data_IF_161444607667
#
_entry.id   IF_161444607667
#
_cell.length_a   1.000
_cell.length_b   1.000
_cell.length_c   1.000
_cell.angle_alpha   90.00
_cell.angle_beta   90.00
_cell.angle_gamma   90.00
#
_symmetry.space_group_name_H-M   'P 1'
#
loop_
_entity.id
_entity.type
_entity.pdbx_description
1 polymer ?
#
# COMPACT_ATOMS: atom_id res chain seq x y z
N UNK A 1 4.11 -16.17 27.01
CA UNK A 1 4.14 -15.14 26.65
C UNK A 1 4.70 -13.95 26.00
N UNK A 2 5.69 -13.47 26.23
CA UNK A 2 6.74 -12.88 25.44
C UNK A 2 7.22 -13.41 24.12
N UNK A 3 6.85 -14.56 23.88
CA UNK A 3 7.36 -15.33 22.31
C UNK A 3 5.68 -15.14 21.75
N UNK A 4 4.52 -14.94 22.24
CA UNK A 4 3.29 -14.89 21.42
C UNK A 4 3.16 -12.89 21.65
N UNK A 5 3.86 -12.30 22.16
CA UNK A 5 3.59 -10.92 22.11
C UNK A 5 4.97 -10.41 21.16
N UNK A 6 6.05 -10.92 21.08
CA UNK A 6 6.79 -10.80 19.99
C UNK A 6 6.34 -10.92 18.70
N UNK A 7 5.41 -12.47 18.21
CA UNK A 7 5.23 -13.17 17.02
C UNK A 7 3.99 -12.01 16.65
N UNK A 8 3.29 -11.64 17.66
CA UNK A 8 2.21 -10.90 17.39
C UNK A 8 2.29 -9.48 16.68
N UNK A 9 3.57 -8.80 17.64
CA UNK A 9 4.13 -7.53 17.40
C UNK A 9 4.70 -7.25 15.39
N UNK A 10 5.43 -8.58 15.32
CA UNK A 10 6.41 -9.11 14.00
C UNK A 10 4.68 -9.17 12.71
N UNK A 11 4.00 -9.94 13.51
CA UNK A 11 2.79 -10.20 12.68
C UNK A 11 2.23 -8.80 12.26
N UNK A 12 1.69 -7.80 12.85
CA UNK A 12 0.97 -6.68 13.10
C UNK A 12 2.14 -5.96 12.52
N UNK A 13 3.41 -5.67 12.34
CA UNK A 13 4.05 -4.97 11.32
C UNK A 13 3.79 -5.70 9.60
N UNK A 14 4.09 -6.47 9.65
CA UNK A 14 3.83 -7.64 8.05
C UNK A 14 2.36 -7.14 7.31
N UNK A 15 1.30 -7.10 8.48
CA UNK A 15 -0.05 -6.90 8.07
C UNK A 15 -0.34 -4.77 7.74
N UNK A 16 0.65 -4.65 8.85
CA UNK A 16 0.17 -3.18 8.70
C UNK A 16 0.92 -2.54 7.50
N UNK A 17 2.21 -2.92 6.83
CA UNK A 17 3.09 -2.49 5.66
C UNK A 17 2.39 -2.10 4.63
N UNK A 18 1.19 -2.56 4.19
CA UNK A 18 0.60 -2.78 2.91
C UNK A 18 -0.20 -1.42 3.04
N UNK A 19 -0.84 -1.15 4.50
CA UNK A 19 -1.43 -0.04 4.73
C UNK A 19 -0.51 1.15 5.01
N UNK A 20 0.82 0.99 5.71
CA UNK A 20 1.44 2.38 5.74
C UNK A 20 1.54 2.69 4.22
N UNK A 21 1.82 1.60 2.83
CA UNK A 21 1.96 2.03 1.75
C UNK A 21 0.74 2.56 1.27
N UNK A 22 -0.10 2.64 1.04
CA UNK A 22 -1.48 3.20 0.59
C UNK A 22 -1.89 3.97 1.76
N UNK A 23 -1.75 4.55 3.17
CA UNK A 23 -1.85 5.82 3.70
C UNK A 23 -0.56 6.68 3.37
N UNK A 24 0.91 6.25 2.99
CA UNK A 24 1.59 7.01 2.65
C UNK A 24 1.61 7.75 1.34
N UNK A 25 0.47 6.94 0.38
CA UNK A 25 -0.09 7.36 -0.64
C UNK A 25 -0.77 8.64 -0.86
N UNK A 26 -1.70 8.29 -0.11
CA UNK A 26 -2.95 9.60 0.52
C UNK A 26 -2.45 10.45 0.82
N UNK A 27 -1.62 10.39 1.98
CA UNK A 27 -0.96 11.44 2.69
C UNK A 27 -0.41 12.38 1.56
N UNK A 28 0.00 11.74 0.91
CA UNK A 28 0.99 12.68 -0.34
C UNK A 28 -0.08 13.57 -1.54
N UNK A 29 -0.87 12.53 -1.81
CA UNK A 29 -2.26 13.33 -2.17
C UNK A 29 -2.91 14.82 -1.77
N UNK A 30 -3.26 14.13 -0.41
CA UNK A 30 -4.61 15.16 0.23
C UNK A 30 -3.38 16.19 0.27
N UNK A 31 -2.20 16.18 1.06
CA UNK A 31 -1.53 17.17 0.65
C UNK A 31 -1.31 17.98 0.04
N UNK A 32 -1.74 17.78 -1.30
CA UNK A 32 -1.87 18.51 -2.60
C UNK A 32 -3.35 19.07 -2.65
N UNK A 33 -4.19 19.07 -1.40
CA UNK A 33 -5.38 19.68 -1.43
C UNK A 33 -6.66 18.63 -2.25
N UNK A 34 -5.78 17.14 -2.38
CA UNK A 34 -6.67 16.47 -3.39
C UNK A 34 -7.38 15.02 -2.60
N UNK A 35 -8.41 15.47 -2.28
CA UNK A 35 -8.82 14.12 -1.59
C UNK A 35 -9.05 12.26 -2.39
N UNK A 36 -8.37 11.49 -2.39
CA UNK A 36 -8.40 10.56 -2.99
C UNK A 36 -9.11 8.98 -2.49
N UNK A 37 -10.27 8.86 -2.78
CA UNK A 37 -11.10 7.53 -1.81
C UNK A 37 -10.97 6.69 -3.39
N UNK A 38 -10.09 7.02 -4.00
CA UNK A 38 -9.53 5.54 -5.04
C UNK A 38 -8.31 4.78 -4.79
N UNK A 39 -7.94 5.42 -3.77
CA UNK A 39 -6.97 4.30 -2.91
C UNK A 39 -6.91 2.93 -3.55
N UNK A 40 -7.79 1.87 -2.66
CA UNK A 40 -8.20 0.99 -2.45
C UNK A 40 -8.10 0.15 -4.14
N UNK A 41 -8.83 0.86 -5.47
CA UNK A 41 -8.63 0.71 -6.45
C UNK A 41 -7.18 0.79 -7.22
N UNK A 42 -6.67 1.91 -6.70
CA UNK A 42 -4.66 2.12 -7.55
C UNK A 42 -4.39 0.40 -6.74
N UNK A 43 -4.36 0.02 -5.37
CA UNK A 43 -3.71 -0.81 -5.00
C UNK A 43 -3.91 -2.17 -5.62
N UNK A 44 -5.64 -2.30 -5.76
CA UNK A 44 -5.89 -3.09 -6.80
C UNK A 44 -5.18 -3.30 -8.09
N UNK A 45 -5.73 -2.56 -8.74
CA UNK A 45 -4.35 -2.29 -10.26
C UNK A 45 -2.94 -2.45 -10.11
N UNK A 46 -2.50 -2.22 -8.75
CA UNK A 46 -0.82 -2.34 -8.47
C UNK A 46 -0.80 -3.87 -7.82
N UNK A 47 -1.89 -4.84 -7.76
CA UNK A 47 -1.62 -5.70 -7.09
C UNK A 47 -1.53 -7.03 -8.19
N UNK A 48 -2.54 -6.84 -9.57
CA UNK A 48 -2.44 -7.28 -10.38
C UNK A 48 -1.21 -7.42 -11.25
N UNK A 49 -1.08 -6.33 -11.74
CA UNK A 49 0.15 -5.74 -11.94
C UNK A 49 1.48 -6.44 -12.14
N UNK A 50 1.84 -5.82 -10.72
CA UNK A 50 3.03 -6.59 -10.09
C UNK A 50 3.35 -8.03 -10.23
N UNK A 51 2.02 -8.50 -9.75
CA UNK A 51 2.25 -9.98 -10.08
C UNK A 51 2.21 -11.02 -11.42
N UNK A 52 1.15 -10.54 -12.29
CA UNK A 52 1.50 -10.52 -13.89
C UNK A 52 2.91 -10.12 -14.24
N UNK A 53 3.46 -8.81 -14.18
CA UNK A 53 4.29 -8.48 -14.76
C UNK A 53 5.64 -9.55 -14.14
N UNK A 54 6.01 -9.65 -12.87
CA UNK A 54 7.21 -10.84 -12.81
C UNK A 54 6.28 -12.03 -13.29
N UNK A 55 5.28 -12.60 -13.11
CA UNK A 55 4.93 -13.80 -13.92
C UNK A 55 5.37 -13.96 -15.43
N UNK A 56 5.30 -12.97 -15.97
CA UNK A 56 5.15 -12.81 -17.61
C UNK A 56 6.79 -12.66 -17.80
N UNK A 57 7.52 -11.87 -16.71
CA UNK A 57 9.09 -11.69 -16.85
C UNK A 57 9.69 -13.21 -16.70
N UNK A 58 9.16 -13.91 -15.80
CA UNK A 58 9.58 -15.56 -15.22
C UNK A 58 9.05 -16.07 -16.72
N UNK A 59 8.04 -16.21 -17.45
CA UNK A 59 7.48 -17.42 -18.68
C UNK A 59 8.49 -17.00 -19.56
N UNK A 60 8.58 -15.88 -19.96
CA UNK A 60 9.84 -15.00 -20.86
C UNK A 60 11.24 -15.58 -20.54
N UNK A 61 11.73 -15.79 -19.51
CA UNK A 61 13.42 -16.27 -19.13
C UNK A 61 13.37 -17.69 -19.29
N UNK A 62 12.49 -18.78 -18.54
CA UNK A 62 12.07 -19.90 -19.38
C UNK A 62 11.92 -20.29 -20.50
N UNK A 63 10.83 -19.50 -21.62
CA UNK A 63 10.86 -20.09 -22.65
C UNK A 63 11.99 -19.41 -23.74
N UNK A 64 12.95 -18.67 -22.96
CA UNK A 64 13.96 -18.22 -23.40
C UNK A 64 15.31 -19.10 -23.05
N UNK A 65 14.81 -20.46 -22.15
CA UNK A 65 16.04 -21.39 -22.07
C UNK A 65 16.86 -21.08 -21.21
N UNK A 66 16.40 -19.55 -19.93
CA UNK A 66 17.49 -18.97 -19.00
C UNK A 66 16.62 -19.31 -17.62
N UNK A 67 17.35 -19.18 -16.48
CA UNK A 67 16.82 -19.31 -15.54
C UNK A 67 16.74 -17.57 -14.79
N UNK A 68 15.10 -17.61 -14.31
CA UNK A 68 14.73 -16.21 -14.00
C UNK A 68 15.48 -15.95 -12.98
N UNK A 69 15.51 -14.59 -12.63
CA UNK A 69 16.48 -13.57 -11.37
C UNK A 69 15.31 -13.04 -10.26
N UNK A 70 15.32 -14.23 -9.16
CA UNK A 70 13.91 -13.17 -8.17
C UNK A 70 14.67 -11.87 -7.75
N UNK A 71 15.77 -11.27 -7.99
CA UNK A 71 15.61 -9.55 -7.66
C UNK A 71 15.15 -8.75 -8.42
N UNK A 72 15.29 -9.11 -10.08
CA UNK A 72 14.82 -8.97 -11.37
C UNK A 72 13.18 -8.88 -11.61
N UNK A 73 12.72 -9.92 -10.78
CA UNK A 73 11.29 -10.09 -11.11
C UNK A 73 11.03 -9.32 -9.85
N UNK A 74 11.66 -9.19 -8.66
CA UNK A 74 10.81 -8.48 -7.46
C UNK A 74 10.94 -6.85 -8.04
N UNK A 75 11.91 -6.40 -8.87
CA UNK A 75 12.23 -4.88 -9.29
C UNK A 75 10.63 -4.69 -10.56
N UNK A 76 10.65 -5.69 -11.08
CA UNK A 76 9.58 -5.83 -12.43
C UNK A 76 8.19 -5.47 -11.38
N UNK A 77 8.19 -6.43 -10.65
CA UNK A 77 6.69 -6.03 -10.11
C UNK A 77 6.64 -4.35 -8.97
N UNK A 78 7.91 -4.52 -8.57
CA UNK A 78 7.64 -2.75 -8.14
C UNK A 78 7.48 -1.95 -9.12
N UNK A 79 7.77 -2.00 -10.48
CA UNK A 79 8.07 -0.72 -11.24
C UNK A 79 6.80 -0.87 -11.71
N UNK A 80 6.32 -2.55 -12.24
CA UNK A 80 5.25 -2.60 -12.81
C UNK A 80 3.72 -1.86 -12.11
N UNK A 81 3.57 -2.27 -10.80
CA UNK A 81 2.89 -1.99 -9.54
C UNK A 81 2.77 -0.32 -9.77
N UNK A 82 4.11 0.48 -9.55
CA UNK A 82 3.92 1.87 -9.04
C UNK A 82 3.51 2.34 -10.16
N UNK A 83 3.64 2.16 -11.69
CA UNK A 83 3.55 2.77 -12.92
C UNK A 83 1.54 2.30 -12.96
N UNK A 84 1.45 0.96 -13.10
CA UNK A 84 -0.35 0.75 -12.70
C UNK A 84 -0.86 1.94 -11.61
N UNK A 85 -0.90 2.32 -10.35
CA UNK A 85 -1.02 2.89 -9.53
C UNK A 85 -0.98 4.28 -10.13
N UNK A 86 0.45 4.66 -10.43
CA UNK A 86 -0.07 5.82 -11.29
C UNK A 86 -0.52 6.24 -12.26
N UNK A 87 -0.55 5.21 -13.04
CA UNK A 87 -2.33 5.50 -14.29
C UNK A 87 -3.19 5.64 -13.92
N UNK A 88 -3.66 5.08 -12.88
CA UNK A 88 -4.87 5.10 -12.00
C UNK A 88 -5.07 6.13 -11.42
N UNK A 89 -3.83 7.30 -10.90
CA UNK A 89 -4.29 8.21 -10.29
C UNK A 89 -4.09 9.46 -11.15
N UNK A 90 -3.49 9.09 -12.31
CA UNK A 90 -3.54 10.10 -14.01
C UNK A 90 -4.80 9.98 -14.16
N UNK A 91 -5.55 9.25 -14.41
CA UNK A 91 -6.95 9.30 -14.59
C UNK A 91 -7.96 10.01 -13.22
N UNK A 92 -7.67 9.80 -12.22
CA UNK A 92 -7.79 10.29 -11.26
C UNK A 92 -7.69 12.18 -11.46
N UNK A 93 -6.53 12.26 -11.26
CA UNK A 93 -5.95 14.36 -11.05
C UNK A 93 -6.72 14.39 -12.54
N UNK A 94 -6.40 13.81 -13.88
CA UNK A 94 -7.44 14.63 -15.04
C UNK A 94 -8.81 14.77 -14.72
N UNK A 95 -9.84 13.77 -13.98
CA UNK A 95 -10.75 14.27 -13.82
C UNK A 95 -10.98 15.12 -12.63
N UNK A 96 -10.27 15.36 -11.35
CA UNK A 96 -10.37 15.94 -10.19
C UNK A 96 -9.82 17.33 -10.38
N UNK A 97 -8.56 17.57 -10.97
CA UNK A 97 -7.92 18.91 -11.32
C UNK A 97 -8.39 19.33 -12.63
N UNK A 98 -8.26 18.96 -13.37
CA UNK A 98 -8.63 19.53 -15.29
C UNK A 98 -9.89 19.72 -15.13
N UNK A 99 -10.53 18.75 -15.16
CA UNK A 99 -11.95 19.01 -15.20
C UNK A 99 -13.17 19.25 -14.13
N UNK A 100 -12.22 19.50 -13.29
CA UNK A 100 -12.89 19.44 -11.56
C UNK A 100 -14.00 19.37 -11.02
N UNK A 101 -14.26 17.81 -11.66
CA UNK A 101 -15.14 16.76 -11.27
C UNK A 101 -15.19 16.37 -9.59
N UNK A 102 -16.35 16.32 -9.25
CA UNK A 102 -16.10 15.86 -7.45
C UNK A 102 -15.42 14.48 -6.81
N UNK A 103 -14.04 15.15 -6.42
CA UNK A 103 -13.19 14.19 -5.05
C UNK A 103 -13.79 12.90 -5.05
N UNK A 104 -14.55 13.27 -4.18
CA UNK A 104 -15.16 11.86 -3.38
C UNK A 104 -16.07 10.56 -4.39
N UNK A 105 -16.86 11.49 -5.65
CA UNK A 105 -17.25 11.39 -6.24
C UNK A 105 -16.53 9.85 -7.36
N UNK A 106 -15.31 10.68 -7.86
CA UNK A 106 -14.37 9.62 -8.95
C UNK A 106 -13.51 9.07 -8.04
N UNK A 107 -13.14 9.11 -6.76
CA UNK A 107 -12.17 8.10 -6.06
C UNK A 107 -13.29 6.79 -5.77
N UNK A 108 -14.38 7.04 -5.50
CA UNK A 108 -15.46 6.17 -5.35
C UNK A 108 -15.30 5.06 -6.67
N UNK A 109 -15.75 5.74 -7.94
CA UNK A 109 -15.89 4.92 -9.18
C UNK A 109 -14.40 4.44 -9.42
N UNK A 110 -13.04 5.26 -9.42
CA UNK A 110 -12.07 4.50 -9.79
C UNK A 110 -11.66 3.34 -8.47
N UNK A 111 -12.44 3.24 -7.38
CA UNK A 111 -12.50 2.04 -6.79
C UNK A 111 -13.45 0.86 -7.04
N UNK A 112 -14.32 1.29 -7.40
CA UNK A 112 -15.30 0.64 -8.19
C UNK A 112 -14.26 -0.04 -9.93
N UNK A 113 -13.79 0.73 -10.71
CA UNK A 113 -13.15 0.09 -11.59
C UNK A 113 -11.95 -0.41 -11.11
N UNK A 114 -11.28 -0.05 -10.36
CA UNK A 114 -9.70 -0.61 -9.90
C UNK A 114 -9.88 -1.82 -9.39
N UNK A 115 -10.97 -2.28 -8.65
CA UNK A 115 -11.32 -3.53 -8.01
C UNK A 115 -11.80 -4.49 -8.99
N UNK A 116 -13.24 -3.89 -10.23
CA UNK A 116 -13.00 -4.98 -11.51
C UNK A 116 -12.32 -5.12 -12.38
N UNK A 117 -10.68 -4.02 -12.45
CA UNK A 117 -9.78 -4.12 -13.28
C UNK A 117 -8.94 -5.25 -13.10
N UNK A 118 -8.37 -5.33 -11.23
CA UNK A 118 -7.54 -6.52 -10.54
C UNK A 118 -8.22 -7.59 -10.74
N UNK A 119 -9.54 -7.86 -10.41
CA UNK A 119 -10.18 -9.14 -10.17
C UNK A 119 -10.25 -9.48 -11.79
N UNK A 120 -10.92 -8.87 -12.65
CA UNK A 120 -10.71 -9.31 -14.19
C UNK A 120 -9.68 -9.98 -14.53
N UNK A 121 -9.11 -9.06 -14.63
CA UNK A 121 -7.39 -9.13 -15.13
C UNK A 121 -6.60 -10.59 -14.35
N UNK A 122 -6.79 -10.85 -13.02
CA UNK A 122 -6.48 -11.80 -12.50
C UNK A 122 -6.96 -13.37 -12.40
N UNK A 123 -8.24 -13.50 -12.89
CA UNK A 123 -9.09 -14.08 -13.53
C UNK A 123 -8.65 -14.28 -15.12
N UNK A 124 -8.47 -13.87 -15.34
CA UNK A 124 -8.08 -13.81 -17.16
C UNK A 124 -6.72 -14.47 -17.75
N UNK A 125 -5.57 -14.19 -16.57
CA UNK A 125 -4.48 -14.37 -16.66
C UNK A 125 -3.95 -15.60 -15.51
N UNK A 126 -5.57 -16.16 -14.66
CA UNK A 126 -5.55 -17.16 -14.12
C UNK A 126 -5.63 -18.27 -14.74
N UNK A 127 -6.85 -17.92 -16.16
CA UNK A 127 -7.38 -18.69 -16.79
C UNK A 127 -6.30 -19.51 -18.16
N UNK A 128 -5.27 -18.54 -18.68
CA UNK A 128 -4.27 -18.86 -19.41
C UNK A 128 -2.80 -19.28 -18.55
N UNK A 129 -3.13 -19.58 -17.33
CA UNK A 129 -2.08 -20.01 -16.47
C UNK A 129 -2.20 -21.48 -16.16
N UNK A 130 -3.69 -21.94 -16.56
CA UNK A 130 -4.54 -23.04 -16.09
C UNK A 130 -4.44 -23.57 -14.61
N UNK A 131 -5.46 -22.10 -14.45
CA UNK A 131 -5.87 -22.44 -13.06
C UNK A 131 -5.99 -20.72 -12.32
N UNK A 132 -4.52 -20.45 -12.04
CA UNK A 132 -4.19 -19.66 -11.45
C UNK A 132 -3.01 -18.80 -11.74
N UNK A 133 -2.27 -17.86 -11.47
CA UNK A 133 -1.58 -16.75 -11.72
C UNK A 133 -0.78 -17.05 -10.11
N UNK A 134 0.32 -17.40 -10.51
CA UNK A 134 1.20 -17.49 -9.71
C UNK A 134 3.08 -17.83 -9.99
N UNK A 135 4.03 -16.84 -9.15
CA UNK A 135 5.23 -16.94 -9.26
C UNK A 135 5.98 -18.38 -9.23
N UNK A 136 7.17 -18.00 -9.65
CA UNK A 136 7.94 -19.19 -9.23
C UNK A 136 8.59 -18.89 -7.81
N UNK A 137 9.55 -20.06 -7.01
CA UNK A 137 9.74 -20.12 -5.76
C UNK A 137 11.32 -19.11 -6.09
N UNK A 138 11.93 -18.80 -7.09
CA UNK A 138 13.03 -17.91 -7.11
C UNK A 138 12.42 -16.85 -6.70
N UNK A 139 11.18 -16.48 -7.30
CA UNK A 139 11.01 -14.88 -7.07
C UNK A 139 10.29 -14.86 -5.60
N UNK A 140 9.55 -15.74 -4.92
CA UNK A 140 8.99 -15.92 -3.37
C UNK A 140 9.78 -15.89 -2.49
N UNK A 141 11.22 -16.44 -2.87
CA UNK A 141 12.47 -16.20 -1.95
C UNK A 141 12.94 -15.49 -2.01
N UNK A 142 13.24 -13.97 -3.42
CA UNK A 142 13.40 -12.71 -3.55
C UNK A 142 12.46 -11.69 -2.06
N UNK A 143 11.23 -12.58 -1.78
CA UNK A 143 10.46 -11.77 -0.68
C UNK A 143 10.74 -12.01 0.70
N UNK A 144 11.62 -12.93 0.54
CA UNK A 144 11.65 -13.79 2.11
C UNK A 144 12.06 -12.89 2.93
N UNK A 145 12.03 -13.40 4.53
CA UNK A 145 12.47 -12.36 5.72
C UNK A 145 14.23 -12.41 4.92
N UNK A 146 14.67 -10.97 5.35
CA UNK A 146 16.13 -10.73 5.36
C UNK A 146 17.20 -11.31 6.59
N UNK A 147 17.71 -12.09 7.50
CA UNK A 147 18.53 -12.38 8.09
C UNK A 147 19.64 -11.60 8.34
N UNK A 148 19.80 -10.55 9.18
CA UNK A 148 20.39 -9.56 9.17
C UNK A 148 21.70 -10.28 10.26
N UNK A 149 23.13 -11.27 9.92
CA UNK A 149 24.05 -11.66 10.45
C UNK A 149 24.20 -10.90 12.28
N UNK A 150 24.22 -11.86 13.02
CA UNK A 150 24.48 -10.98 14.53
C UNK A 150 23.38 -9.83 14.82
N UNK A 151 22.53 -9.44 13.99
CA UNK A 151 21.97 -8.60 14.75
C UNK A 151 19.97 -9.45 14.85
N UNK A 152 20.42 -10.28 13.61
CA UNK A 152 18.60 -11.31 13.71
C UNK A 152 18.93 -12.15 15.09
N UNK A 153 20.26 -12.70 15.88
CA UNK A 153 20.10 -13.05 16.50
C UNK A 153 19.87 -13.21 18.21
N UNK A 154 19.34 -11.61 18.20
CA UNK A 154 19.71 -10.97 19.28
C UNK A 154 18.32 -11.40 20.07
N UNK A 155 18.03 -11.93 20.93
CA UNK A 155 16.78 -12.25 21.61
C UNK A 155 15.55 -11.06 21.96
N UNK A 156 14.28 -11.42 21.24
CA UNK A 156 13.63 -10.27 21.32
C UNK A 156 13.95 -9.22 20.05
N UNK A 157 14.89 -8.35 20.39
CA UNK A 157 15.04 -7.16 19.27
C UNK A 157 15.84 -7.75 18.19
N UNK A 158 16.30 -8.71 18.02
CA UNK A 158 16.37 -9.60 16.58
C UNK A 158 14.98 -9.78 15.66
N UNK A 159 13.80 -10.49 16.30
CA UNK A 159 12.94 -10.83 15.82
C UNK A 159 12.16 -9.52 15.34
N UNK A 160 12.30 -8.49 16.35
CA UNK A 160 11.25 -6.99 16.26
C UNK A 160 11.80 -6.28 15.40
N UNK A 161 12.90 -6.60 15.23
CA UNK A 161 13.63 -5.45 14.27
C UNK A 161 14.11 -5.77 12.59
N UNK A 162 14.97 -6.85 13.01
CA UNK A 162 15.76 -7.14 12.05
C UNK A 162 15.13 -8.74 10.96
N UNK A 163 13.94 -9.12 11.15
CA UNK A 163 13.49 -10.61 10.88
C UNK A 163 12.17 -9.89 9.62
N UNK A 164 12.19 -8.98 8.83
CA UNK A 164 11.16 -8.72 8.44
C UNK A 164 11.82 -8.70 6.30
N UNK A 165 11.01 -9.03 5.79
CA UNK A 165 11.52 -8.81 3.71
C UNK A 165 11.75 -7.31 3.79
N UNK A 166 12.52 -6.93 2.68
CA UNK A 166 13.32 -5.76 2.79
C UNK A 166 11.85 -4.86 2.15
N UNK A 167 10.91 -5.30 1.70
CA UNK A 167 9.95 -4.35 1.49
C UNK A 167 9.22 -3.49 2.89
N UNK A 168 8.89 -4.08 4.25
CA UNK A 168 8.99 -3.18 5.15
C UNK A 168 9.70 -2.32 5.52
N UNK A 169 11.27 -2.69 5.41
CA UNK A 169 12.01 -1.33 5.48
C UNK A 169 12.18 -0.71 4.72
N UNK A 170 11.72 -0.83 2.83
CA UNK A 170 11.35 0.00 1.78
C UNK A 170 10.12 0.97 1.94
N UNK A 171 8.98 0.81 3.06
CA UNK A 171 7.94 1.09 3.22
C UNK A 171 7.95 2.34 4.56
N UNK A 172 9.30 1.58 5.40
CA UNK A 172 9.43 2.80 6.66
C UNK A 172 10.84 3.83 6.33
N UNK A 173 11.44 2.98 5.50
CA UNK A 173 12.24 4.66 5.01
C UNK A 173 11.90 5.36 4.35
N UNK A 174 10.42 5.08 3.18
CA UNK A 174 9.85 5.58 2.44
C UNK A 174 8.85 6.82 3.26
N UNK A 175 8.38 6.05 4.30
CA UNK A 175 7.81 7.16 5.28
C UNK A 175 8.61 8.33 6.22
N UNK A 176 9.67 7.83 6.44
CA UNK A 176 11.13 9.12 7.07
C UNK A 176 11.02 10.20 5.98
N UNK A 177 11.53 9.54 4.40
CA UNK A 177 11.93 10.38 3.35
C UNK A 177 11.02 11.27 2.82
N UNK A 178 9.44 10.70 3.34
CA UNK A 178 8.45 11.33 2.97
C UNK A 178 7.86 12.67 4.11
N UNK A 179 8.04 12.27 4.96
CA UNK A 179 8.42 13.16 6.29
C UNK A 179 9.27 14.06 5.98
N UNK A 180 10.54 13.50 6.11
CA UNK A 180 11.57 14.75 5.44
C UNK A 180 11.43 15.56 4.83
N UNK A 181 10.70 14.84 3.04
CA UNK A 181 10.58 16.10 1.66
C UNK A 181 9.47 16.58 2.80
N UNK A 182 8.40 16.62 3.18
CA UNK A 182 7.11 17.07 3.55
C UNK A 182 8.02 18.58 4.14
N UNK A 183 8.53 18.18 5.60
CA UNK A 183 8.50 19.46 6.64
C UNK A 183 9.69 19.96 6.03
N UNK A 184 10.78 19.69 5.68
CA UNK A 184 12.42 20.23 5.28
C UNK A 184 13.00 20.74 3.56
N UNK A 185 12.01 20.13 3.12
CA UNK A 185 12.32 20.56 1.36
C UNK A 185 11.20 21.80 0.67
N UNK A 186 11.61 22.85 0.10
CA UNK A 186 11.03 23.48 -0.76
C UNK A 186 9.88 22.90 -1.37
N UNK A 187 10.10 22.27 -2.26
CA UNK A 187 8.95 21.31 -3.28
C UNK A 187 8.12 21.13 -2.13
N UNK A 188 8.08 20.36 -0.85
CA UNK A 188 7.14 19.96 0.43
C UNK A 188 6.76 20.82 0.62
N UNK A 189 7.17 22.58 1.40
CA UNK A 189 6.69 23.16 1.61
C UNK A 189 5.48 23.45 0.73
N UNK A 190 5.97 23.99 -0.54
CA UNK A 190 5.04 24.37 -1.67
C UNK A 190 4.07 23.38 -2.10
N UNK A 191 4.14 22.41 -1.82
CA UNK A 191 2.82 21.49 -1.63
C UNK A 191 1.53 21.50 -0.83
N UNK A 192 2.53 21.88 0.18
CA UNK A 192 1.50 22.47 1.53
C UNK A 192 0.86 23.37 1.15
N UNK A 193 1.50 24.41 0.94
CA UNK A 193 0.64 25.99 0.51
C UNK A 193 -0.31 25.46 -0.43
N UNK A 194 -0.18 24.65 -1.40
CA UNK A 194 -0.86 24.67 -2.54
C UNK A 194 -2.62 23.50 -1.58
N UNK A 195 -2.40 22.77 -1.19
CA UNK A 195 -3.16 22.09 -0.07
C UNK A 195 -4.10 22.98 1.04
N UNK A 196 -3.41 23.83 1.75
CA UNK A 196 -4.09 24.76 2.31
C UNK A 196 -4.63 25.81 2.20
N UNK A 197 -3.57 26.94 1.03
CA UNK A 197 -4.78 27.70 0.30
C UNK A 197 -4.04 27.86 -1.33
N UNK A 198 -4.51 27.03 -2.17
CA UNK A 198 -4.37 27.22 -3.77
C UNK A 198 -4.18 28.73 -4.34
N UNK A 199 -5.33 29.44 -4.01
CA UNK A 199 -5.14 31.01 -4.79
C UNK A 199 -4.12 31.90 -4.03
N UNK A 200 -3.80 31.79 -2.66
CA UNK A 200 -2.32 32.30 -2.27
C UNK A 200 -1.50 31.30 -2.58
N UNK A 201 -1.21 30.46 -2.81
CA UNK A 201 -0.35 29.63 -3.75
C UNK A 201 0.10 30.57 -5.05
N UNK A 202 -1.19 29.77 -5.87
CA UNK A 202 -0.97 30.96 -7.17
C UNK A 202 -0.55 32.30 -7.47
N UNK A 203 -1.10 33.10 -6.82
CA UNK A 203 -0.37 34.24 -6.20
C UNK A 203 0.92 34.82 -6.12
N UNK A 204 1.32 33.52 -5.15
CA UNK A 204 3.13 33.38 -5.00
C UNK A 204 3.55 32.92 -6.14
N UNK A 205 3.19 32.70 -7.64
CA UNK A 205 3.70 32.00 -8.40
C UNK A 205 4.27 30.56 -8.06
N UNK A 206 3.23 29.78 -7.54
CA UNK A 206 3.40 28.09 -7.56
C UNK A 206 2.05 27.51 -8.15
N UNK A 207 2.78 26.50 -9.22
CA UNK A 207 2.15 26.24 -9.94
C UNK A 207 0.56 24.86 -9.75
N UNK A 208 -0.17 25.09 -8.87
CA UNK A 208 -1.42 24.68 -7.94
C UNK A 208 -1.62 23.07 -8.68
N UNK A 209 -1.88 23.49 -10.63
CA UNK A 209 -2.15 21.98 -11.28
C UNK A 209 -1.02 21.16 -11.17
N UNK A 210 0.24 21.97 -11.50
CA UNK A 210 1.37 20.84 -11.28
C UNK A 210 1.69 19.99 -10.13
N UNK A 211 1.62 20.47 -9.10
CA UNK A 211 1.89 20.05 -7.86
C UNK A 211 0.97 18.72 -7.55
N UNK A 212 -0.54 19.24 -7.47
CA UNK A 212 -1.90 18.84 -7.75
C UNK A 212 -1.56 17.25 -8.56
N UNK A 213 -1.15 17.72 -9.64
CA UNK A 213 -0.65 16.15 -10.48
C UNK A 213 0.44 15.23 -10.34
N UNK A 214 1.23 16.09 -9.92
CA UNK A 214 2.59 15.16 -9.43
C UNK A 214 2.35 14.44 -8.05
N UNK A 215 1.76 15.27 -7.33
CA UNK A 215 1.23 14.53 -5.96
C UNK A 215 0.14 13.39 -5.90
N UNK A 216 -0.79 13.39 -6.95
CA UNK A 216 -1.72 12.22 -7.22
C UNK A 216 -0.90 11.27 -7.86
N UNK A 217 -0.47 11.29 -9.05
CA UNK A 217 0.32 10.42 -9.51
C UNK A 217 1.33 9.52 -9.06
N UNK A 218 2.40 10.66 -8.01
CA UNK A 218 3.24 9.24 -7.53
C UNK A 218 2.98 9.28 -6.21
N UNK A 219 1.23 9.87 -5.34
CA UNK A 219 0.40 8.95 -4.43
C UNK A 219 -0.24 7.97 -4.73
N UNK A 220 -0.66 7.42 -5.66
CA UNK A 220 -0.84 6.88 -6.38
C UNK A 220 -0.22 5.31 -7.09
N UNK A 221 0.86 5.77 -7.15
CA UNK A 221 1.99 4.68 -7.39
C UNK A 221 2.62 4.20 -6.53
N UNK A 222 2.28 4.98 -4.90
CA UNK A 222 2.86 4.37 -4.05
C UNK A 222 1.65 3.52 -3.78
N UNK A 223 0.34 4.08 -3.90
CA UNK A 223 -0.69 2.57 -3.49
C UNK A 223 -0.11 2.08 -4.20
N UNK A 224 -0.03 1.77 -5.74
CA UNK A 224 0.37 0.51 -6.48
C UNK A 224 1.35 -0.32 -6.05
N UNK A 225 2.17 0.05 -5.15
CA UNK A 225 3.03 -1.07 -4.44
C UNK A 225 2.35 -1.43 -3.31
N UNK A 226 1.54 -0.90 -2.39
CA UNK A 226 0.84 -1.17 -1.40
C UNK A 226 0.34 -2.14 -1.50
N UNK A 227 -0.79 -2.38 -2.92
CA UNK A 227 -1.29 -3.68 -3.77
C UNK A 227 -0.63 -4.51 -3.93
N UNK A 228 0.62 -4.37 -4.44
CA UNK A 228 1.58 -5.14 -5.17
C UNK A 228 2.07 -6.14 -3.77
N UNK A 229 2.02 -5.42 -2.76
CA UNK A 229 2.52 -6.44 -1.30
C UNK A 229 1.81 -7.14 -0.92
N UNK A 230 0.37 -7.10 -1.28
CA UNK A 230 -0.94 -7.88 -0.93
C UNK A 230 -0.62 -9.48 -2.04
N UNK A 231 -0.15 -9.27 -3.51
CA UNK A 231 -0.37 -10.19 -3.84
C UNK A 231 1.07 -10.77 -4.08
N UNK A 232 2.56 -10.50 -3.93
CA UNK A 232 3.69 -10.67 -3.83
C UNK A 232 4.33 -10.96 -2.37
N UNK A 233 3.58 -10.76 -1.29
CA UNK A 233 4.09 -10.92 0.07
C UNK A 233 2.58 -11.91 0.99
N UNK A 234 2.00 -10.89 1.04
CA UNK A 234 0.87 -11.57 2.20
C UNK A 234 0.50 -12.57 1.33
N UNK A 235 0.01 -12.82 0.61
CA UNK A 235 -0.33 -14.01 -0.69
C UNK A 235 0.39 -15.00 -1.48
N UNK A 236 1.95 -14.60 -0.54
CA UNK A 236 3.07 -15.44 -1.62
C UNK A 236 3.24 -15.59 -2.72
N UNK A 237 2.89 -14.85 -3.48
CA UNK A 237 2.95 -14.63 -4.83
C UNK A 237 1.69 -15.93 -5.59
N UNK A 238 0.40 -15.72 -5.46
CA UNK A 238 -0.45 -16.21 -5.92
C UNK A 238 -1.67 -15.15 -5.78
N UNK A 239 -2.28 -14.76 -7.42
CA UNK A 239 -3.59 -14.32 -7.04
C UNK A 239 -4.41 -14.73 -6.49
N UNK A 240 -5.02 -14.06 -5.60
CA UNK A 240 -6.56 -14.12 -4.20
C UNK A 240 -7.50 -13.02 -5.09
N UNK A 241 -8.26 -13.90 -5.43
CA UNK A 241 -9.56 -12.74 -5.29
C UNK A 241 -10.02 -11.93 -4.48
N UNK A 242 -9.89 -10.66 -4.81
CA UNK A 242 -10.36 -9.58 -3.65
C UNK A 242 -9.59 -9.51 -2.51
N UNK A 243 -7.68 -10.05 -3.00
CA UNK A 243 -6.68 -9.72 -1.82
C UNK A 243 -6.49 -8.72 -1.25
N UNK A 244 -7.08 -7.12 -1.61
CA UNK A 244 -7.46 -6.03 -1.49
C UNK A 244 -8.02 -5.75 -1.00
N UNK A 245 -9.02 -6.34 -0.60
CA UNK A 245 -10.34 -5.72 -0.48
C UNK A 245 -10.35 -5.34 1.12
N UNK A 246 -10.71 -4.03 1.64
CA UNK A 246 -10.84 -2.96 2.26
C UNK A 246 -9.43 -2.46 2.78
N UNK A 247 -8.76 -2.69 2.80
CA UNK A 247 -7.37 -2.34 3.15
C UNK A 247 -6.78 -0.98 2.47
N UNK A 248 -7.22 -0.48 1.29
CA UNK A 248 -7.35 0.94 0.81
C UNK A 248 -8.15 1.86 1.65
N UNK A 249 -9.56 1.09 2.16
CA UNK A 249 -10.37 1.83 3.14
C UNK A 249 -9.82 2.06 4.08
N UNK A 250 -9.10 0.92 4.94
CA UNK A 250 -8.08 1.37 6.18
C UNK A 250 -7.11 2.11 5.62
N UNK A 251 -6.48 1.97 4.98
CA UNK A 251 -5.38 3.03 4.48
C UNK A 251 -5.81 4.77 4.39
N UNK A 252 -7.23 4.89 4.10
CA UNK A 252 -7.54 6.22 3.66
C UNK A 252 -7.92 6.37 5.43
N UNK A 253 -8.56 5.94 6.31
CA UNK A 253 -8.75 5.97 7.80
C UNK A 253 -7.67 6.83 8.39
N UNK A 254 -6.55 5.39 8.45
CA UNK A 254 -5.12 5.90 9.06
C UNK A 254 -4.54 7.28 8.65
N UNK A 255 -4.83 7.47 7.02
CA UNK A 255 -4.31 9.13 7.41
C UNK A 255 -4.98 9.90 8.09
N UNK A 256 -6.25 9.86 8.16
CA UNK A 256 -7.24 10.96 9.63
C UNK A 256 -6.39 10.60 10.59
N UNK A 257 -5.95 9.28 11.52
CA UNK A 257 -5.31 9.18 12.43
C UNK A 257 -4.18 9.50 12.73
N UNK A 258 -2.94 9.16 11.57
CA UNK A 258 -2.37 9.71 11.19
C UNK A 258 -1.91 11.06 11.53
N UNK A 259 -2.72 12.22 11.37
CA UNK A 259 -3.10 13.44 11.39
C UNK A 259 -2.42 13.67 10.43
N UNK A 260 -2.39 13.15 8.93
CA UNK A 260 -1.59 13.56 7.67
C UNK A 260 0.62 13.59 7.89
N UNK A 261 0.63 12.74 9.27
CA UNK A 261 1.38 12.74 9.43
C UNK A 261 2.73 11.37 8.67
N UNK A 262 3.69 11.47 7.95
CA UNK A 262 4.14 9.91 7.25
C UNK A 262 4.50 8.78 8.98
N UNK A 263 5.29 9.97 9.90
CA UNK A 263 5.77 9.17 11.05
C UNK A 263 4.58 8.40 11.60
N UNK A 264 3.53 9.18 12.36
CA UNK A 264 2.97 8.66 13.01
C UNK A 264 1.74 7.66 12.09
N UNK A 265 1.83 7.76 10.97
CA UNK A 265 1.65 6.57 9.67
C UNK A 265 1.80 5.06 10.24
N UNK A 266 3.66 5.24 11.09
CA UNK A 266 3.87 3.84 10.61
C UNK A 266 3.25 3.47 12.29
N UNK A 267 3.25 4.33 13.15
CA UNK A 267 2.44 3.52 14.55
C UNK A 267 0.94 3.11 14.26
N UNK A 268 0.31 4.21 13.56
CA UNK A 268 -1.23 3.47 13.14
C UNK A 268 -1.02 2.37 12.00
N UNK A 269 -0.25 2.49 11.38
CA UNK A 269 -0.17 1.06 10.54
C UNK A 269 -0.02 -0.40 11.44
N UNK A 270 1.27 -0.22 12.62
CA UNK A 270 1.26 -0.99 13.28
C UNK A 270 0.14 -1.84 14.09
N UNK A 271 -0.69 -0.76 14.51
CA UNK A 271 -1.75 -0.67 15.27
C UNK A 271 -2.79 -0.99 14.61
N UNK A 272 -3.27 -0.90 13.52
CA UNK A 272 -4.56 -1.37 12.52
C UNK A 272 -4.24 -2.61 11.80
N UNK A 273 -2.89 -2.83 11.23
CA UNK A 273 -2.08 -4.47 11.07
C UNK A 273 -2.42 -5.58 12.13
N UNK A 274 -2.22 -4.89 13.75
CA UNK A 274 -2.28 -5.77 14.84
C UNK A 274 -3.63 -6.25 14.91
N UNK A 275 -4.55 -5.76 14.98
CA UNK A 275 -6.47 -5.12 14.81
C UNK A 275 -7.35 -6.15 14.14
N UNK A 276 -6.48 -6.02 12.77
CA UNK A 276 -6.36 -7.00 11.24
C UNK A 276 -6.39 -8.33 11.53
N UNK A 277 -4.79 -8.46 12.12
CA UNK A 277 -4.21 -10.46 12.46
C UNK A 277 -5.13 -10.50 13.99
N UNK A 278 -5.52 -10.01 14.64
CA UNK A 278 -5.61 -10.56 16.18
C UNK A 278 -6.61 -11.12 16.51
N UNK A 279 -7.48 -11.63 15.44
CA UNK A 279 -8.28 -13.12 15.66
C UNK A 279 -7.32 -14.41 15.67
N UNK A 280 -6.12 -14.36 14.74
CA UNK A 280 -4.60 -15.44 14.87
C UNK A 280 -4.39 -15.72 16.25
N UNK A 281 -4.47 -14.68 16.58
CA UNK A 281 -3.47 -14.73 18.04
C UNK A 281 -4.43 -15.17 19.66
N UNK A 282 -5.58 -14.17 19.54
CA UNK A 282 -6.77 -14.41 20.26
C UNK A 282 -8.15 -14.97 19.42
N UNK A 283 -8.14 -16.27 20.79
CA UNK A 283 -9.58 -16.95 19.99
C UNK A 283 -10.49 -16.76 21.28
N UNK A 284 -11.50 -16.13 21.34
CA UNK A 284 -12.37 -16.37 22.40
C UNK A 284 -13.58 -17.66 22.05
N UNK A 285 -13.76 -18.31 22.96
CA UNK A 285 -14.73 -19.53 22.48
C UNK A 285 -15.94 -18.97 22.47
N UNK A 286 -16.69 -19.19 21.10
CA UNK A 286 -17.87 -18.50 21.06
C UNK A 286 -18.47 -17.66 20.20
N UNK A 287 -16.95 -16.35 19.98
CA UNK A 287 -17.39 -15.40 19.32
C UNK A 287 -16.78 -15.62 17.78
N UNK A 288 -18.28 -15.42 16.80
CA UNK A 288 -17.91 -15.74 15.41
C UNK A 288 -16.67 -14.79 14.65
N UNK A 289 -16.40 -15.57 14.00
CA UNK A 289 -15.02 -14.94 13.20
C UNK A 289 -15.10 -13.66 12.81
N UNK A 290 -16.20 -13.30 12.34
CA UNK A 290 -16.91 -11.63 11.57
C UNK A 290 -16.63 -10.86 12.46
N UNK A 291 -16.56 -11.33 13.71
CA UNK A 291 -16.93 -10.00 15.01
C UNK A 291 -15.46 -9.50 15.06
N UNK A 292 -14.44 -9.98 14.73
CA UNK A 292 -12.92 -10.28 14.92
C UNK A 292 -12.57 -9.02 13.47
N UNK A 293 -13.42 -9.18 12.38
CA UNK A 293 -13.02 -8.59 11.00
C UNK A 293 -13.57 -7.54 11.20
N UNK A 294 -14.47 -7.50 11.85
CA UNK A 294 -15.33 -6.00 12.57
C UNK A 294 -14.37 -4.80 13.00
N UNK A 295 -13.13 -5.85 13.83
CA UNK A 295 -12.84 -4.91 14.83
C UNK A 295 -11.73 -3.37 14.52
N UNK A 296 -10.99 -3.37 13.37
CA UNK A 296 -10.29 -2.71 12.81
C UNK A 296 -11.41 -1.33 12.67
N UNK A 297 -12.89 -1.78 11.67
CA UNK A 297 -13.74 -0.90 11.66
C UNK A 297 -14.54 0.01 12.53
N UNK A 298 -14.65 -0.72 14.00
CA UNK A 298 -15.63 -0.64 14.97
C UNK A 298 -14.56 -0.04 15.67
N UNK A 299 -12.92 0.11 15.76
CA UNK A 299 -12.17 0.95 16.51
C UNK A 299 -12.10 2.34 15.10
N UNK A 300 -12.24 2.39 14.42
CA UNK A 300 -12.40 3.54 13.62
C UNK A 300 -13.47 4.49 13.77
N UNK A 301 -14.17 4.14 13.68
CA UNK A 301 -15.55 4.44 13.89
C UNK A 301 -15.66 4.88 15.70
N UNK A 302 -15.26 4.90 16.37
CA UNK A 302 -14.89 5.02 18.07
C UNK A 302 -13.71 6.31 18.13
N UNK A 303 -13.08 6.09 17.27
CA UNK A 303 -11.41 7.32 17.07
C UNK A 303 -12.28 8.07 16.61
N UNK A 304 -13.02 8.29 15.90
CA UNK A 304 -14.01 9.06 15.32
C UNK A 304 -14.63 10.01 15.66
N UNK A 305 -15.50 9.42 16.68
CA UNK A 305 -16.32 10.19 17.42
C UNK A 305 -15.53 10.78 18.81
N UNK A 306 -14.60 9.49 19.15
CA UNK A 306 -14.21 10.42 20.43
C UNK A 306 -13.33 11.90 19.68
N UNK A 307 -12.50 12.15 18.79
CA UNK A 307 -12.14 13.06 17.97
C UNK A 307 -12.88 14.44 17.37
N UNK A 308 -13.87 13.62 17.02
CA UNK A 308 -14.75 14.81 16.54
C UNK A 308 -15.45 15.87 18.02
#
# INVERSE_FOLDING_TARGET
MLDVATSLTVAAVLAGTPLLLGALGEILTEKSGNLNLGVEGMMFMGAITGLVGSYSYEQAMLAAGMTPTGMISALIAVSVSFIAGAFGALIYAFLTVSLRANQNVTGLVLTIFGTGFGNFFGEYFGLKAGGYVAVSSVTKAAFAPVQIPILSDLPVLGQLLFSYNWMVYFALALAVIMAWFLMRTRVGLNLRAVGEDPAAADAAGISVTKYRYLATVIGGGICGIGGMYMSMVTTSGVWVHGCVSGYGWLAVALVIFATWSPLRGILMAVIFGGLMIMRMYVSIPGLPVQIYDMIPYVATILVLIITS
#
